data_IF_472526587990
#
_entry.id   IF_472526587990
#
_cell.length_a   1.000
_cell.length_b   1.000
_cell.length_c   1.000
_cell.angle_alpha   90.00
_cell.angle_beta   90.00
_cell.angle_gamma   90.00
#
_symmetry.space_group_name_H-M   'P 1'
#
loop_
_entity.id
_entity.type
_entity.pdbx_description
1 polymer ?
#
# COMPACT_ATOMS: atom_id res chain seq x y z
N UNK A 1 7.55 -10.78 8.00
CA UNK A 1 8.36 -9.95 8.77
C UNK A 1 10.12 -10.59 9.05
N UNK A 2 10.42 -11.69 9.78
CA UNK A 2 11.70 -12.01 9.79
C UNK A 2 13.25 -11.61 8.75
N UNK A 3 12.51 -12.31 7.60
CA UNK A 3 13.34 -12.10 6.76
C UNK A 3 13.33 -10.62 5.85
N UNK A 4 12.55 -9.85 6.24
CA UNK A 4 12.63 -8.34 5.93
C UNK A 4 12.95 -7.68 6.68
N UNK A 5 13.07 -8.14 8.04
CA UNK A 5 13.99 -7.17 8.80
C UNK A 5 15.39 -7.32 8.81
N UNK A 6 15.70 -8.50 9.32
CA UNK A 6 17.27 -9.25 9.05
C UNK A 6 17.68 -8.14 7.69
N UNK A 7 17.06 -8.08 6.58
CA UNK A 7 18.17 -7.58 5.46
C UNK A 7 17.71 -5.81 5.48
N UNK A 8 17.27 -5.67 5.88
CA UNK A 8 16.80 -4.14 6.17
C UNK A 8 18.18 -3.68 7.26
N UNK A 9 18.53 -4.38 8.54
CA UNK A 9 19.51 -4.42 9.14
C UNK A 9 20.46 -4.55 8.73
N UNK A 10 20.69 -5.49 7.85
CA UNK A 10 22.21 -5.96 7.18
C UNK A 10 22.31 -4.69 6.07
N UNK A 11 21.01 -4.06 5.37
CA UNK A 11 21.54 -3.72 4.47
C UNK A 11 21.45 -1.68 4.74
N UNK A 12 21.18 -1.31 6.27
CA UNK A 12 20.91 -0.09 6.53
C UNK A 12 21.75 0.83 5.81
N UNK A 13 22.87 0.70 5.87
CA UNK A 13 24.06 2.09 5.51
C UNK A 13 23.67 1.85 4.01
N UNK A 14 23.67 1.02 3.04
CA UNK A 14 22.85 1.46 1.69
C UNK A 14 21.27 1.97 1.75
N UNK A 15 20.77 1.38 2.01
CA UNK A 15 19.33 1.88 2.11
C UNK A 15 19.05 3.28 1.93
N UNK A 16 19.97 3.56 2.84
CA UNK A 16 20.01 5.27 3.61
C UNK A 16 20.35 5.89 2.49
N UNK A 17 21.35 5.80 2.23
CA UNK A 17 21.92 6.59 0.28
C UNK A 17 21.32 6.63 -0.58
N UNK A 18 20.32 5.43 -1.05
CA UNK A 18 20.30 5.07 -2.19
C UNK A 18 18.34 4.65 -2.07
N UNK A 19 17.92 4.27 -1.54
CA UNK A 19 16.61 3.79 -1.38
C UNK A 19 15.63 4.62 -1.86
N UNK A 20 14.65 5.05 -2.57
CA UNK A 20 13.49 6.02 -2.86
C UNK A 20 12.27 5.66 -1.98
N UNK A 21 11.44 4.67 -2.35
CA UNK A 21 10.93 4.00 -1.58
C UNK A 21 10.65 2.72 -1.38
N UNK A 22 9.65 2.10 -0.67
CA UNK A 22 9.49 0.33 -0.93
C UNK A 22 8.26 0.54 -1.10
N UNK A 23 7.86 -1.11 -2.08
CA UNK A 23 6.29 -0.78 -2.34
C UNK A 23 6.06 -2.27 -2.33
N UNK A 24 5.49 -2.37 -0.98
CA UNK A 24 4.85 -3.29 -0.44
C UNK A 24 3.47 -3.94 -1.16
N UNK A 25 3.18 -5.46 -1.30
CA UNK A 25 2.21 -5.95 -2.12
C UNK A 25 2.69 -7.67 -1.40
N UNK A 26 1.87 -7.81 -0.11
CA UNK A 26 2.14 -8.40 0.11
C UNK A 26 0.92 -9.87 -0.37
N UNK A 27 -0.45 -9.69 -0.36
CA UNK A 27 -1.47 -10.25 -0.96
C UNK A 27 -2.47 -9.45 -1.98
N UNK A 28 -1.61 -9.80 -3.28
CA UNK A 28 -2.47 -8.33 -4.14
C UNK A 28 -3.54 -8.79 -4.82
N UNK A 29 -4.42 -9.62 -4.08
CA UNK A 29 -5.91 -10.01 -4.22
C UNK A 29 -6.32 -10.92 -3.62
N UNK A 30 -7.28 -10.07 -2.75
CA UNK A 30 -8.19 -11.24 -1.62
C UNK A 30 -9.54 -10.68 -1.79
N UNK A 31 -9.81 -9.77 -2.68
CA UNK A 31 -11.44 -9.81 -3.07
C UNK A 31 -11.85 -8.09 -4.18
N UNK A 32 -13.10 -8.00 -4.27
CA UNK A 32 -13.17 -6.85 -4.94
C UNK A 32 -12.56 -5.38 -3.74
N UNK A 33 -12.80 -4.24 -4.69
CA UNK A 33 -12.10 -3.01 -4.34
C UNK A 33 -10.93 -2.81 -4.09
N UNK A 34 -10.31 -1.41 -4.10
CA UNK A 34 -8.75 -0.62 -4.14
C UNK A 34 -8.61 -0.39 -2.79
N UNK A 35 -7.23 -1.29 -2.02
CA UNK A 35 -6.76 -0.61 -0.55
C UNK A 35 -5.59 0.14 -1.06
N UNK A 36 -5.24 1.24 -0.28
CA UNK A 36 -3.88 1.70 -0.24
C UNK A 36 -3.65 2.11 0.91
N UNK A 37 -2.41 2.11 1.84
CA UNK A 37 -1.95 2.64 2.42
C UNK A 37 -0.33 3.05 1.79
N UNK A 38 -0.14 4.48 2.78
CA UNK A 38 1.39 4.72 2.59
C UNK A 38 1.39 6.12 3.06
N UNK A 39 2.77 6.43 2.68
CA UNK A 39 3.72 7.58 3.54
C UNK A 39 2.82 8.63 2.77
N UNK A 40 3.02 10.49 3.56
CA UNK A 40 2.51 11.29 2.94
C UNK A 40 2.81 11.68 1.85
N UNK A 41 4.18 11.56 1.71
CA UNK A 41 5.36 11.64 0.11
C UNK A 41 4.37 11.05 -0.83
N UNK A 42 4.05 9.95 -0.70
CA UNK A 42 3.53 9.20 -1.85
C UNK A 42 2.04 9.22 -2.25
N UNK A 43 1.11 10.04 -1.42
CA UNK A 43 -0.31 9.98 -1.48
C UNK A 43 -0.70 10.66 -2.67
N UNK A 44 0.04 11.59 -3.24
CA UNK A 44 -0.69 12.46 -4.90
C UNK A 44 0.09 11.25 -5.94
N UNK A 45 1.27 10.65 -5.33
CA UNK A 45 1.27 9.14 -6.98
C UNK A 45 0.45 8.16 -6.65
N UNK A 46 -0.06 7.68 -5.59
CA UNK A 46 -0.93 6.60 -5.87
C UNK A 46 -2.11 7.36 -5.94
N UNK A 47 -2.61 8.58 -6.13
CA UNK A 47 -3.78 9.35 -7.02
C UNK A 47 -3.57 9.32 -8.24
N UNK A 48 -2.73 9.52 -8.94
CA UNK A 48 -2.46 9.96 -9.97
C UNK A 48 -2.04 9.00 -11.17
N UNK A 49 -1.12 7.71 -10.44
CA UNK A 49 -1.20 6.47 -10.88
C UNK A 49 -2.83 5.45 -11.27
N UNK A 50 -3.90 5.73 -10.03
CA UNK A 50 -4.62 5.10 -10.11
C UNK A 50 -5.89 5.52 -11.25
N UNK A 51 -5.68 7.10 -11.81
CA UNK A 51 -6.74 7.62 -12.36
C UNK A 51 -6.21 7.01 -14.28
N UNK A 52 -5.01 6.37 -14.09
CA UNK A 52 -4.79 5.83 -15.68
C UNK A 52 -4.45 4.24 -15.50
N UNK A 53 -4.96 3.57 -14.48
CA UNK A 53 -5.24 2.14 -14.40
C UNK A 53 -6.81 2.06 -14.46
N UNK A 54 -6.96 1.32 -15.84
CA UNK A 54 -8.76 1.04 -15.56
C UNK A 54 -8.64 -0.07 -14.53
N UNK A 55 -10.18 -0.05 -14.20
CA UNK A 55 -10.93 -0.68 -13.19
C UNK A 55 -11.34 -2.43 -13.91
N UNK A 56 -10.80 -3.29 -13.07
CA UNK A 56 -10.85 -4.83 -13.50
C UNK A 56 -12.37 -4.81 -13.63
N UNK A 57 -13.22 -4.17 -12.67
CA UNK A 57 -14.73 -4.56 -12.16
C UNK A 57 -15.46 -3.90 -13.11
N UNK A 58 -15.14 -2.38 -13.29
CA UNK A 58 -15.93 -1.35 -14.31
C UNK A 58 -15.33 -0.68 -15.51
N UNK A 59 -16.33 -1.36 -16.49
CA UNK A 59 -15.50 -1.07 -18.08
C UNK A 59 -15.95 0.26 -18.03
N UNK A 60 -14.89 0.92 -18.84
CA UNK A 60 -14.39 2.34 -19.39
C UNK A 60 -14.19 3.30 -17.70
N UNK A 61 -14.17 2.83 -16.19
CA UNK A 61 -13.81 3.52 -15.54
C UNK A 61 -12.35 3.01 -15.05
N UNK A 62 -11.61 3.82 -14.63
CA UNK A 62 -10.18 3.66 -13.76
C UNK A 62 -10.62 3.32 -12.32
N UNK A 63 -9.52 2.82 -12.16
CA UNK A 63 -9.51 2.51 -10.35
C UNK A 63 -9.39 3.57 -9.33
N UNK A 64 -8.89 4.49 -9.94
CA UNK A 64 -9.06 5.96 -9.04
C UNK A 64 -11.21 6.27 -9.33
N UNK A 65 -11.63 6.14 -10.05
CA UNK A 65 -13.08 6.50 -9.98
C UNK A 65 -14.05 5.77 -9.74
N UNK A 66 -13.61 4.62 -9.46
CA UNK A 66 -14.47 2.98 -8.57
C UNK A 66 -13.53 3.68 -6.97
N UNK A 67 -12.90 3.65 -7.09
CA UNK A 67 -12.36 3.60 -5.62
C UNK A 67 -13.15 5.17 -5.03
N UNK A 68 -13.04 5.96 -6.03
CA UNK A 68 -13.73 7.48 -5.78
C UNK A 68 -14.95 7.57 -5.08
N UNK A 69 -15.40 6.64 -5.71
CA UNK A 69 -17.37 6.10 -5.91
C UNK A 69 -17.93 6.00 -4.57
N UNK A 70 -16.85 5.14 -4.03
CA UNK A 70 -17.30 4.44 -2.44
C UNK A 70 -16.55 5.34 -1.52
N UNK A 71 -16.79 6.53 -1.53
CA UNK A 71 -16.02 7.90 -0.71
C UNK A 71 -14.72 7.36 0.01
N UNK A 72 -13.63 6.58 -0.92
CA UNK A 72 -12.68 5.91 -0.54
C UNK A 72 -11.46 6.69 -0.85
N UNK A 73 -11.58 8.14 -1.52
CA UNK A 73 -10.16 8.62 -1.86
C UNK A 73 -9.65 9.63 -0.36
N UNK A 74 -10.26 9.66 -0.01
CA UNK A 74 -9.75 10.51 1.65
C UNK A 74 -9.37 9.39 2.19
N UNK A 75 -8.55 8.18 1.80
CA UNK A 75 -8.25 6.73 2.61
C UNK A 75 -7.10 5.93 2.20
N UNK A 76 -6.44 6.73 2.09
CA UNK A 76 -4.78 6.34 1.80
C UNK A 76 -4.76 5.88 3.37
N UNK A 77 -4.67 5.12 3.75
CA UNK A 77 -3.91 4.94 5.17
C UNK A 77 -2.73 5.22 4.97
N UNK A 78 -2.20 5.54 6.56
CA UNK A 78 -1.22 5.79 7.27
C UNK A 78 -0.55 4.49 8.00
N UNK A 79 0.82 3.97 7.18
CA UNK A 79 1.71 2.88 7.28
C UNK A 79 2.02 2.99 9.12
N UNK A 80 0.83 3.15 10.11
CA UNK A 80 1.40 3.25 11.44
C UNK A 80 1.71 1.61 11.85
N UNK A 81 1.21 0.43 11.39
CA UNK A 81 1.68 -0.70 11.70
C UNK A 81 2.64 -1.22 11.90
N UNK A 82 2.98 -2.47 12.51
CA UNK A 82 4.10 -3.62 12.02
C UNK A 82 3.46 -5.05 11.67
N UNK A 83 2.89 -5.11 10.77
CA UNK A 83 2.12 -6.41 10.52
C UNK A 83 2.18 -6.86 8.98
N UNK A 84 3.12 -5.76 8.23
CA UNK A 84 3.20 -6.57 6.88
C UNK A 84 4.77 -6.14 6.65
N UNK A 85 5.60 -6.32 5.53
CA UNK A 85 7.23 -6.12 5.37
C UNK A 85 7.64 -4.78 5.32
N UNK A 86 6.52 -4.14 5.23
CA UNK A 86 7.34 -1.96 5.20
C UNK A 86 7.25 -1.87 6.22
N UNK A 87 7.40 -2.23 7.32
CA UNK A 87 7.55 -1.77 8.73
C UNK A 87 8.97 -1.70 9.39
N UNK A 88 9.73 -2.45 9.03
CA UNK A 88 11.70 -2.65 8.93
C UNK A 88 11.74 -1.19 7.92
N UNK A 89 11.69 -0.89 6.91
CA UNK A 89 11.34 -0.11 5.90
C UNK A 89 11.02 1.05 6.20
N UNK A 90 9.95 1.53 6.48
CA UNK A 90 9.67 2.54 7.02
C UNK A 90 9.77 3.35 8.61
N UNK A 91 9.99 2.28 9.71
CA UNK A 91 10.17 2.62 11.09
C UNK A 91 11.61 2.49 11.32
N UNK A 92 12.56 1.90 10.85
CA UNK A 92 13.94 1.52 11.07
C UNK A 92 14.93 2.20 10.27
N UNK A 93 14.36 2.34 8.88
CA UNK A 93 15.48 2.90 7.87
C UNK A 93 14.50 4.27 7.44
N UNK A 94 13.61 4.45 7.36
CA UNK A 94 13.16 5.74 7.54
C UNK A 94 12.69 5.62 5.66
N UNK A 95 12.59 4.67 5.04
CA UNK A 95 12.09 4.68 3.54
C UNK A 95 10.42 5.29 3.58
N UNK A 96 10.40 6.00 1.95
CA UNK A 96 8.71 6.33 1.83
C UNK A 96 7.99 4.75 1.80
N UNK A 97 7.31 4.27 2.10
CA UNK A 97 6.55 2.76 1.88
C UNK A 97 5.27 3.32 1.42
N UNK A 98 4.65 2.40 0.62
CA UNK A 98 3.29 2.31 0.15
C UNK A 98 3.29 0.42 0.94
N UNK A 99 1.85 -0.31 1.07
CA UNK A 99 1.30 -0.80 0.83
C UNK A 99 0.09 -1.04 0.14
N UNK A 100 -0.18 -1.56 -1.04
CA UNK A 100 -1.41 -1.96 -1.81
C UNK A 100 -1.78 -2.98 -1.97
N UNK A 101 -3.24 -4.02 -2.20
CA UNK A 101 -3.94 -4.82 -2.71
C UNK A 101 -5.56 -4.56 -3.19
N UNK A 102 -6.05 -5.38 -3.75
CA UNK A 102 -7.03 -5.85 -4.26
C UNK A 102 -8.26 -6.37 -2.92
N UNK A 103 -8.84 -5.74 -1.88
CA UNK A 103 -9.57 -6.53 -1.43
C UNK A 103 -10.46 -4.89 -0.35
N UNK A 104 -10.91 -5.81 0.53
CA UNK A 104 -12.19 -4.75 1.38
C UNK A 104 -10.74 -4.03 2.91
N UNK A 105 -10.42 -3.29 2.96
CA UNK A 105 -10.07 -2.92 4.21
C UNK A 105 -10.57 -3.11 5.46
N UNK A 106 -10.99 -4.01 5.52
CA UNK A 106 -11.74 -4.51 7.12
C UNK A 106 -10.86 -5.39 7.91
N UNK A 107 -11.21 -5.31 9.01
CA UNK A 107 -10.55 -5.61 9.86
C UNK A 107 -10.86 -7.75 9.54
N UNK A 108 -9.70 -8.32 9.77
CA UNK A 108 -9.86 -9.83 9.56
C UNK A 108 -11.02 -10.41 10.64
N UNK A 109 -11.93 -10.88 9.87
CA UNK A 109 -13.21 -10.93 11.03
C UNK A 109 -14.60 -10.95 10.43
N UNK A 110 -14.65 -10.39 9.61
CA UNK A 110 -16.26 -9.54 8.84
C UNK A 110 -16.52 -10.72 7.64
N UNK A 111 -15.90 -11.86 7.46
CA UNK A 111 -16.01 -12.64 6.01
C UNK A 111 -17.14 -13.52 7.01
N UNK A 112 -18.48 -12.70 6.79
CA UNK A 112 -19.39 -14.20 7.15
C UNK A 112 -20.32 -13.73 5.62
N UNK A 113 -21.33 -14.09 4.86
CA UNK A 113 -22.08 -13.85 3.57
C UNK A 113 -22.95 -13.51 4.24
#
# INVERSE_FOLDING_TARGET
MVGSTEWVEQNLVNLGAKAVAYLNVDCAVQGPGFFAGATPQLDNLVIDVTKKVKDPEAEGATVYEKWAAKNQVNTIQRLSGADSDFAPFLQHAGIPSIDIYYGRGGKKGDDNP
#
